data_IF_445894891210
#
_entry.id   IF_445894891210
#
_cell.length_a   1.000
_cell.length_b   1.000
_cell.length_c   1.000
_cell.angle_alpha   90.00
_cell.angle_beta   90.00
_cell.angle_gamma   90.00
#
_symmetry.space_group_name_H-M   'P 1'
#
loop_
_entity.id
_entity.type
_entity.pdbx_description
1 polymer ?
#
# COMPACT_ATOMS: atom_id res chain seq x y z
N UNK A 1 7.37 -5.28 -15.58
CA UNK A 1 6.60 -4.68 -15.61
C UNK A 1 6.73 -2.84 -15.04
N UNK A 2 6.16 -3.21 -13.42
CA UNK A 2 6.57 -2.42 -12.74
C UNK A 2 8.22 -1.27 -12.52
N UNK A 3 9.19 -2.37 -12.74
CA UNK A 3 10.75 -1.74 -13.19
C UNK A 3 10.67 -1.16 -14.07
N UNK A 4 10.32 -0.89 -15.44
CA UNK A 4 10.02 -0.02 -16.49
C UNK A 4 9.39 1.05 -16.79
N UNK A 5 9.09 1.51 -15.62
CA UNK A 5 8.16 2.54 -15.15
C UNK A 5 8.23 3.28 -13.76
N UNK A 6 9.20 3.09 -13.00
CA UNK A 6 9.50 3.59 -11.98
C UNK A 6 10.05 4.73 -11.26
N UNK A 7 10.82 5.26 -12.67
CA UNK A 7 11.18 6.58 -12.86
C UNK A 7 9.54 7.63 -12.98
N UNK A 8 8.44 6.79 -13.53
CA UNK A 8 7.26 7.81 -13.73
C UNK A 8 6.00 7.30 -13.02
N UNK A 9 6.38 6.47 -12.27
CA UNK A 9 5.62 5.55 -11.68
C UNK A 9 4.51 6.87 -10.50
N UNK A 10 5.11 7.31 -10.01
CA UNK A 10 4.59 8.69 -9.24
C UNK A 10 3.88 9.97 -9.59
N UNK A 11 4.38 10.15 -11.05
CA UNK A 11 3.91 11.03 -11.42
C UNK A 11 2.08 10.66 -12.00
N UNK A 12 1.94 9.70 -12.87
CA UNK A 12 0.88 8.72 -13.34
C UNK A 12 0.33 7.92 -11.59
N UNK A 13 0.63 8.07 -11.32
CA UNK A 13 -0.15 7.56 -9.61
C UNK A 13 -1.01 8.93 -9.23
N UNK A 14 -0.38 10.03 -9.54
CA UNK A 14 -1.42 11.26 -9.28
C UNK A 14 -2.38 11.34 -9.42
N UNK A 15 -1.70 11.13 -11.12
CA UNK A 15 -3.12 11.65 -12.42
C UNK A 15 -3.92 10.48 -11.84
N UNK A 16 -4.02 9.13 -11.76
CA UNK A 16 -4.73 8.33 -11.69
C UNK A 16 -5.76 8.27 -10.09
N UNK A 17 -5.36 8.60 -9.38
CA UNK A 17 -6.12 8.65 -8.17
C UNK A 17 -6.22 10.02 -8.00
N UNK A 18 -6.48 10.87 -9.15
CA UNK A 18 -6.98 11.64 -8.61
C UNK A 18 -6.33 13.25 -7.47
N UNK A 19 -5.36 13.25 -8.07
CA UNK A 19 -4.37 13.72 -6.64
C UNK A 19 -4.80 13.53 -5.26
N UNK A 20 -5.83 12.35 -4.77
CA UNK A 20 -5.86 11.69 -3.55
C UNK A 20 -5.01 11.04 -2.71
N UNK A 21 -3.83 10.39 -3.65
CA UNK A 21 -3.48 9.43 -3.05
C UNK A 21 -2.22 9.76 -1.99
N UNK A 22 -1.68 11.01 -2.07
CA UNK A 22 -1.18 11.70 -1.60
C UNK A 22 -1.90 11.95 0.63
N UNK A 23 -2.94 12.34 -0.01
CA UNK A 23 -4.04 12.87 1.16
C UNK A 23 -4.31 11.71 1.86
N UNK A 24 -4.38 10.39 1.04
CA UNK A 24 -4.90 8.81 1.84
C UNK A 24 -3.87 8.51 2.44
N UNK A 25 -2.68 8.31 1.71
CA UNK A 25 -1.47 7.90 2.62
C UNK A 25 -1.90 8.89 4.30
N UNK A 26 -1.55 10.10 3.87
CA UNK A 26 -1.26 11.10 5.00
C UNK A 26 -2.32 10.68 6.06
N UNK A 27 -3.84 10.73 5.69
CA UNK A 27 -4.86 9.80 6.96
C UNK A 27 -4.15 8.65 7.12
N UNK A 28 -3.92 7.99 6.45
CA UNK A 28 -3.81 6.32 7.03
C UNK A 28 -2.52 6.69 8.05
N UNK A 29 -1.32 7.27 8.03
CA UNK A 29 -0.17 7.94 8.35
C UNK A 29 -0.82 8.26 10.16
N UNK A 30 -1.12 9.14 10.11
CA UNK A 30 -1.84 10.06 11.12
C UNK A 30 -3.03 9.31 11.82
N UNK A 31 -3.93 7.58 11.34
CA UNK A 31 -4.46 7.36 12.17
C UNK A 31 -4.02 6.12 13.10
N UNK A 32 -2.29 5.79 12.06
CA UNK A 32 -1.85 4.76 12.69
C UNK A 32 -0.68 4.62 13.02
N UNK A 33 -0.03 5.90 12.94
CA UNK A 33 1.58 5.79 13.17
C UNK A 33 2.11 6.65 14.09
N UNK A 34 3.07 6.42 15.44
CA UNK A 34 3.14 7.28 16.18
C UNK A 34 5.04 7.63 15.83
N UNK A 35 5.24 8.72 16.95
CA UNK A 35 6.68 8.94 16.67
C UNK A 35 7.53 7.96 17.59
N UNK A 36 8.72 7.63 16.95
CA UNK A 36 9.58 6.76 17.92
C UNK A 36 9.48 5.15 17.30
N UNK A 37 8.24 5.02 16.77
CA UNK A 37 7.76 3.79 15.99
C UNK A 37 9.14 2.68 14.92
N UNK A 38 9.40 2.02 15.09
CA UNK A 38 10.35 0.64 14.31
C UNK A 38 8.95 0.01 13.00
N UNK A 39 9.36 0.59 12.00
CA UNK A 39 8.04 0.45 11.16
C UNK A 39 8.84 -0.45 10.30
N UNK A 40 7.58 -1.20 9.35
CA UNK A 40 8.26 -1.88 8.15
C UNK A 40 7.20 -1.51 7.04
N UNK A 41 7.64 -0.94 5.81
CA UNK A 41 7.10 0.09 4.75
C UNK A 41 7.08 -1.44 3.94
N UNK A 42 5.85 -2.42 3.56
CA UNK A 42 5.67 -3.49 3.34
C UNK A 42 5.04 -3.42 1.59
N UNK A 43 5.73 -3.06 0.99
CA UNK A 43 5.68 -3.15 -0.81
C UNK A 43 5.91 -1.43 -0.69
N UNK A 44 7.32 -1.48 -0.23
CA UNK A 44 7.33 0.36 -0.26
C UNK A 44 7.37 0.63 -1.68
N UNK A 45 7.46 0.62 -2.65
CA UNK A 45 7.76 0.75 -3.97
C UNK A 45 9.10 2.10 -4.37
N UNK A 46 8.78 2.95 -4.30
CA UNK A 46 9.90 4.00 -4.52
C UNK A 46 9.81 4.94 -3.25
N UNK A 47 9.06 4.80 -2.12
CA UNK A 47 9.46 5.00 -0.87
C UNK A 47 8.21 6.39 -0.49
N UNK A 48 7.58 6.71 -0.99
CA UNK A 48 6.32 7.47 -0.94
C UNK A 48 6.10 7.86 0.84
N UNK A 49 5.59 6.48 1.05
CA UNK A 49 5.01 6.72 2.26
C UNK A 49 6.03 6.71 3.47
N UNK A 50 7.19 6.21 3.06
CA UNK A 50 7.94 6.33 4.43
C UNK A 50 8.57 7.48 4.07
N UNK A 51 9.02 8.66 3.34
CA UNK A 51 8.94 9.36 2.97
C UNK A 51 7.81 10.32 3.91
N UNK A 52 6.46 10.63 3.65
CA UNK A 52 5.48 11.05 4.60
C UNK A 52 5.57 10.95 5.73
N UNK A 53 6.07 9.59 6.67
CA UNK A 53 6.41 9.30 7.75
C UNK A 53 7.38 10.39 8.15
N UNK A 54 8.29 10.34 7.89
CA UNK A 54 9.80 10.60 8.33
C UNK A 54 9.65 12.04 8.26
N UNK A 55 8.98 12.85 7.20
CA UNK A 55 8.64 14.14 7.28
C UNK A 55 8.06 14.85 8.64
N UNK A 56 6.83 13.74 9.22
CA UNK A 56 5.95 13.92 10.54
C UNK A 56 6.37 13.60 11.68
N UNK A 57 7.17 12.58 11.69
CA UNK A 57 7.55 11.59 12.87
C UNK A 57 9.44 11.32 12.51
N UNK A 58 10.43 12.09 12.31
CA UNK A 58 11.81 12.07 11.96
C UNK A 58 12.62 11.35 13.14
N UNK A 59 11.54 10.84 14.19
CA UNK A 59 12.90 9.85 14.97
C UNK A 59 11.81 8.23 14.87
N UNK A 60 11.16 7.97 13.83
CA UNK A 60 10.77 7.08 13.53
C UNK A 60 12.21 5.95 12.69
N UNK A 61 12.49 4.71 12.71
CA UNK A 61 13.40 4.24 12.24
C UNK A 61 12.33 3.13 11.23
N UNK A 62 12.99 2.55 9.81
CA UNK A 62 11.62 2.83 8.44
C UNK A 62 12.40 1.10 8.22
N UNK A 63 11.84 0.17 7.98
CA UNK A 63 12.32 -0.80 7.02
C UNK A 63 12.20 -0.85 5.65
N UNK A 64 12.23 -0.57 4.67
CA UNK A 64 11.62 -0.43 3.69
C UNK A 64 11.94 -1.54 2.59
N UNK A 65 10.55 -2.53 2.06
CA UNK A 65 10.56 -3.74 2.01
C UNK A 65 9.76 -4.09 0.82
N UNK A 66 10.62 -4.15 -0.51
CA UNK A 66 9.56 -4.48 -1.99
C UNK A 66 10.88 -5.50 -2.83
N UNK A 67 9.68 -6.71 -3.30
CA UNK A 67 10.48 -7.45 -4.37
C UNK A 67 11.43 -6.90 -5.24
N UNK A 68 11.21 -5.53 -5.62
CA UNK A 68 11.81 -5.44 -6.87
C UNK A 68 12.99 -4.37 -6.29
N UNK A 69 14.17 -4.30 -7.26
CA UNK A 69 15.26 -4.27 -7.01
C UNK A 69 15.27 -2.79 -7.34
N UNK A 70 14.69 -1.98 -8.52
CA UNK A 70 15.28 -0.44 -9.33
C UNK A 70 13.90 0.12 -8.23
N UNK A 71 12.86 -0.63 -7.52
CA UNK A 71 11.97 0.10 -6.72
C UNK A 71 12.76 0.76 -5.39
N UNK A 72 13.63 -0.26 -4.50
CA UNK A 72 14.37 -0.08 -3.59
C UNK A 72 15.46 1.26 -3.50
N UNK A 73 16.16 0.87 -4.94
CA UNK A 73 17.17 1.75 -5.33
C UNK A 73 16.53 3.30 -5.91
N UNK A 74 15.28 3.15 -5.74
CA UNK A 74 14.55 4.52 -6.18
C UNK A 74 14.42 5.17 -4.99
N UNK A 75 13.48 4.21 -3.71
CA UNK A 75 13.54 4.43 -2.26
C UNK A 75 14.10 5.15 -1.34
N UNK A 76 16.07 4.27 -1.97
CA UNK A 76 17.24 4.69 -1.40
C UNK A 76 17.38 6.21 -1.74
N UNK A 77 17.09 6.66 -2.63
CA UNK A 77 17.69 7.69 -3.23
C UNK A 77 16.22 8.81 -2.54
N UNK A 78 15.22 8.46 -2.24
CA UNK A 78 13.97 9.45 -1.28
C UNK A 78 14.41 9.50 -0.02
N UNK A 79 14.70 8.22 0.28
CA UNK A 79 14.64 8.11 1.77
C UNK A 79 15.81 7.50 2.42
N UNK A 80 16.97 8.09 2.87
CA UNK A 80 18.22 8.25 3.06
C UNK A 80 18.54 7.89 4.53
N UNK A 81 17.95 8.60 5.37
CA UNK A 81 18.16 8.28 6.88
C UNK A 81 17.12 7.55 7.72
N UNK A 82 17.88 7.05 9.10
CA UNK A 82 17.11 6.14 9.24
C UNK A 82 15.66 4.68 9.08
N UNK A 83 17.10 3.99 7.94
CA UNK A 83 16.35 3.42 6.90
C UNK A 83 17.10 2.29 6.55
N UNK A 84 16.54 1.15 6.79
CA UNK A 84 17.18 -0.24 6.08
C UNK A 84 16.27 -0.54 5.03
N UNK A 85 17.04 -1.34 3.59
CA UNK A 85 16.39 -1.76 2.36
C UNK A 85 16.35 -2.81 2.47
N UNK A 86 15.11 -4.32 2.10
CA UNK A 86 15.11 -5.22 1.95
C UNK A 86 14.21 -5.74 0.85
N UNK A 87 14.93 -6.69 0.28
CA UNK A 87 14.12 -7.40 -0.70
C UNK A 87 13.36 -8.77 -0.23
N UNK A 88 12.52 -8.97 -0.85
CA UNK A 88 11.77 -10.14 -0.54
C UNK A 88 10.30 -10.03 -1.05
N UNK A 89 9.19 -10.59 0.00
CA UNK A 89 7.52 -10.96 -0.50
C UNK A 89 7.00 -10.98 0.37
N UNK A 90 5.08 -10.55 0.06
CA UNK A 90 4.83 -10.90 1.58
C UNK A 90 4.58 -11.56 2.00
N UNK A 91 4.46 -13.09 1.37
CA UNK A 91 4.22 -14.46 1.86
C UNK A 91 5.19 -15.01 2.93
N UNK A 92 6.51 -14.33 3.03
CA UNK A 92 7.97 -14.73 3.74
C UNK A 92 8.55 -13.51 3.89
N UNK A 93 8.08 -12.76 5.19
CA UNK A 93 8.49 -11.65 6.05
C UNK A 93 10.26 -12.49 6.52
N UNK A 94 11.13 -12.14 5.92
CA UNK A 94 12.70 -11.96 6.64
C UNK A 94 12.66 -11.61 8.08
N UNK A 95 11.87 -11.41 8.63
CA UNK A 95 11.87 -10.63 9.86
C UNK A 95 11.43 -11.84 10.95
N UNK A 96 11.93 -11.53 11.89
CA UNK A 96 11.68 -12.14 13.61
C UNK A 96 10.20 -11.64 14.11
N UNK A 97 9.48 -12.74 14.68
CA UNK A 97 8.27 -12.02 15.22
C UNK A 97 8.09 -11.27 16.37
N UNK A 98 6.87 -10.42 16.46
CA UNK A 98 6.85 -8.85 17.37
C UNK A 98 8.23 -8.34 17.20
N UNK A 99 8.70 -7.53 15.90
CA UNK A 99 9.77 -6.86 15.39
C UNK A 99 9.17 -5.15 15.14
N UNK A 100 7.87 -5.18 14.92
CA UNK A 100 7.83 -3.80 14.46
C UNK A 100 6.35 -3.03 15.09
N UNK A 101 6.21 -1.82 15.38
CA UNK A 101 5.55 -0.94 16.21
C UNK A 101 4.63 -1.20 14.80
N UNK A 102 4.78 -0.86 13.96
CA UNK A 102 3.69 -0.40 12.87
C UNK A 102 4.14 -1.63 11.24
N UNK A 103 3.56 -1.94 10.62
CA UNK A 103 3.26 -2.82 9.44
C UNK A 103 2.55 -1.39 8.28
N UNK A 104 3.22 -0.88 7.76
CA UNK A 104 2.56 0.09 6.18
C UNK A 104 2.03 -0.91 5.03
N UNK A 105 1.38 -1.10 4.69
CA UNK A 105 1.15 -1.06 2.97
C UNK A 105 0.51 0.40 2.13
N UNK A 106 1.32 0.27 1.26
CA UNK A 106 0.49 1.80 1.05
C UNK A 106 0.27 1.49 -0.53
N UNK A 107 -0.64 0.97 -0.89
CA UNK A 107 -1.36 0.46 -2.53
C UNK A 107 -0.45 -0.39 -3.19
N UNK A 108 -0.29 -1.33 -2.64
CA UNK A 108 0.89 -2.68 -2.16
C UNK A 108 0.19 -3.88 -1.44
N UNK A 109 -0.68 -4.03 -0.83
CA UNK A 109 -1.23 -5.50 -0.31
C UNK A 109 -1.72 -6.27 -1.39
N UNK A 110 -2.25 -5.68 -2.52
CA UNK A 110 -3.34 -6.60 -3.65
C UNK A 110 -1.85 -7.02 -4.06
N UNK A 111 -1.18 -6.85 -4.55
CA UNK A 111 0.11 -7.36 -5.36
C UNK A 111 0.47 -8.77 -4.43
N UNK A 112 0.24 -9.19 -3.48
CA UNK A 112 0.37 -10.17 -2.62
C UNK A 112 -0.10 -11.49 -3.69
N UNK A 113 0.64 -12.30 -4.11
CA UNK A 113 -0.18 -13.40 -4.35
C UNK A 113 -1.00 -14.71 -3.73
N UNK A 114 -1.08 -14.64 -2.39
CA UNK A 114 -1.77 -15.09 -1.36
C UNK A 114 -2.01 -14.40 -0.19
N UNK A 115 -3.51 -13.38 -0.14
CA UNK A 115 -3.62 -11.80 0.50
C UNK A 115 -3.61 -12.64 2.11
N UNK A 116 -4.22 -14.07 2.36
CA UNK A 116 -4.36 -14.16 3.70
C UNK A 116 -3.14 -14.80 4.14
N UNK A 117 -2.04 -15.54 3.74
CA UNK A 117 -0.93 -15.57 4.07
C UNK A 117 -0.13 -14.41 4.32
N UNK A 118 0.11 -13.18 3.54
CA UNK A 118 0.44 -11.59 3.82
C UNK A 118 0.05 -11.60 4.83
N UNK A 119 -1.19 -11.22 5.26
CA UNK A 119 -1.74 -10.84 6.30
C UNK A 119 -1.28 -11.46 7.80
N UNK A 120 -1.23 -12.99 7.34
CA UNK A 120 -0.99 -13.70 9.03
C UNK A 120 0.75 -12.99 8.97
N UNK A 121 1.34 -13.23 7.84
CA UNK A 121 3.29 -12.67 8.33
C UNK A 121 3.19 -11.73 8.55
N UNK A 122 2.59 -10.60 7.95
CA UNK A 122 1.82 -9.09 8.66
C UNK A 122 2.19 -9.10 9.94
N UNK A 123 1.07 -10.00 10.46
CA UNK A 123 0.57 -9.97 11.69
C UNK A 123 1.55 -10.47 12.60
N UNK A 124 2.24 -12.02 11.84
CA UNK A 124 3.21 -12.45 12.65
C UNK A 124 4.43 -11.49 13.16
N UNK A 125 4.89 -10.59 12.26
CA UNK A 125 6.07 -9.82 12.68
C UNK A 125 5.94 -8.07 13.68
N UNK A 126 4.21 -7.94 13.73
CA UNK A 126 3.60 -6.97 14.84
C UNK A 126 3.54 -7.14 15.45
N UNK A 127 4.21 -6.77 16.62
CA UNK A 127 4.73 -6.62 18.33
C UNK A 127 3.26 -6.49 18.92
N UNK A 128 2.84 -7.90 20.25
CA UNK A 128 1.79 -8.14 20.52
C UNK A 128 1.10 -7.08 21.31
N UNK A 129 1.75 -6.22 21.92
CA UNK A 129 1.23 -4.97 22.08
C UNK A 129 1.19 -3.70 21.44
N UNK A 130 0.24 -3.36 20.94
CA UNK A 130 0.34 -1.63 20.28
C UNK A 130 0.84 -2.06 18.90
N UNK A 131 1.14 -3.03 18.62
CA UNK A 131 1.58 -3.65 17.60
C UNK A 131 0.21 -3.29 16.41
N UNK A 132 0.23 -2.20 14.80
CA UNK A 132 -0.61 -1.87 13.98
C UNK A 132 -0.32 -2.14 12.38
N UNK A 133 -1.05 -2.53 11.63
CA UNK A 133 -1.41 -2.30 10.43
C UNK A 133 -2.18 -1.32 9.84
N UNK A 134 -1.37 -0.35 9.29
CA UNK A 134 -1.89 0.65 8.37
C UNK A 134 -1.60 0.25 6.89
N UNK A 135 -2.97 0.37 6.61
CA UNK A 135 -3.25 -0.14 5.28
C UNK A 135 -3.88 1.26 4.38
N UNK A 136 -3.53 1.66 3.33
CA UNK A 136 -4.00 2.58 2.51
C UNK A 136 -3.88 1.74 0.89
N UNK A 137 -5.42 1.48 0.48
CA UNK A 137 -5.62 0.34 -0.71
C UNK A 137 -6.34 1.32 -1.59
N UNK A 138 -6.46 0.40 -2.83
CA UNK A 138 -7.69 0.57 -3.75
C UNK A 138 -8.79 -0.01 -3.14
N UNK A 139 -9.96 0.33 -2.85
CA UNK A 139 -10.93 0.02 -2.41
C UNK A 139 -11.87 -0.92 -4.03
N UNK A 140 -12.83 -1.96 -3.34
CA UNK A 140 -13.82 -2.76 -4.37
C UNK A 140 -14.72 -2.66 -3.96
N UNK A 141 -16.06 -1.15 -4.19
CA UNK A 141 -17.41 -1.46 -3.45
C UNK A 141 -18.08 -2.65 -3.59
N UNK A 142 -18.82 -2.88 -2.47
CA UNK A 142 -19.97 -3.49 -2.48
C UNK A 142 -20.92 -3.71 -3.60
N UNK A 143 -21.22 -2.54 -3.45
CA UNK A 143 -22.23 -2.71 -4.33
C UNK A 143 -22.04 -2.47 -5.47
N UNK A 144 -22.78 -3.48 -6.60
CA UNK A 144 -22.48 -3.80 -7.81
C UNK A 144 -22.53 -2.67 -8.95
N UNK A 145 -23.33 -1.71 -9.29
CA UNK A 145 -23.52 -0.42 -9.71
C UNK A 145 -22.24 0.09 -9.80
N UNK A 146 -21.67 0.51 -8.59
CA UNK A 146 -20.66 1.38 -8.41
C UNK A 146 -19.06 0.67 -8.70
N UNK A 147 -19.23 -0.51 -8.10
CA UNK A 147 -18.13 -1.26 -8.35
C UNK A 147 -17.65 -1.53 -9.95
N UNK A 148 -18.82 -2.04 -11.04
CA UNK A 148 -18.49 -1.86 -12.75
C UNK A 148 -18.46 -0.41 -12.56
N UNK A 149 -19.01 0.91 -12.06
CA UNK A 149 -18.06 1.82 -12.35
C UNK A 149 -16.65 2.10 -12.25
N UNK A 150 -15.91 1.64 -11.00
CA UNK A 150 -14.78 1.94 -11.03
C UNK A 150 -13.86 0.90 -11.40
N UNK A 151 -14.80 -0.64 -11.90
CA UNK A 151 -13.85 -1.95 -12.68
C UNK A 151 -13.79 -0.60 -14.21
N UNK A 152 -14.88 -0.55 -14.79
CA UNK A 152 -14.37 0.77 -15.98
C UNK A 152 -13.83 1.48 -16.12
N UNK A 153 -13.26 2.46 -14.70
CA UNK A 153 -12.48 3.58 -14.79
C UNK A 153 -11.00 2.66 -14.72
N UNK A 154 -10.65 1.77 -13.68
CA UNK A 154 -9.17 1.02 -14.25
C UNK A 154 -8.96 0.29 -15.64
N UNK A 155 -10.38 -0.26 -15.82
CA UNK A 155 -10.04 -1.09 -17.53
C UNK A 155 -9.89 0.32 -18.44
N UNK A 156 -10.39 1.22 -18.69
CA UNK A 156 -10.44 2.11 -19.57
C UNK A 156 -10.09 3.67 -19.25
N UNK A 157 -9.84 4.44 -18.32
CA UNK A 157 -9.99 5.41 -18.25
C UNK A 157 -8.33 5.83 -17.68
N UNK A 158 -8.00 4.78 -17.20
CA UNK A 158 -6.48 4.57 -16.09
C UNK A 158 -5.46 4.15 -17.34
N UNK A 159 -5.38 3.06 -17.90
CA UNK A 159 -4.35 3.56 -19.13
C UNK A 159 -4.85 4.71 -20.07
N UNK A 160 -5.34 5.63 -20.46
CA UNK A 160 -5.97 6.34 -21.59
C UNK A 160 -5.01 8.12 -20.33
N UNK A 161 -5.64 8.04 -19.60
CA UNK A 161 -4.84 8.68 -18.58
C UNK A 161 -3.21 9.05 -18.53
N UNK A 162 -3.10 7.32 -18.10
CA UNK A 162 -1.51 7.30 -17.81
C UNK A 162 -0.72 7.31 -19.68
N UNK A 163 -1.26 7.02 -20.38
CA UNK A 163 -0.87 7.05 -22.29
C UNK A 163 -0.89 8.44 -22.27
N UNK A 164 -1.46 9.69 -21.96
CA UNK A 164 -1.49 10.97 -21.87
C UNK A 164 -0.61 11.99 -21.53
N UNK A 165 -0.13 10.57 -19.94
CA UNK A 165 1.22 11.55 -18.58
C UNK A 165 2.42 11.03 -19.21
N UNK A 166 2.50 10.07 -19.94
CA UNK A 166 3.98 9.04 -19.77
C UNK A 166 4.47 8.48 -21.15
N UNK A 167 3.14 9.04 -22.72
CA UNK A 167 3.01 8.35 -23.82
C UNK A 167 3.07 6.78 -23.87
N UNK A 168 3.57 5.89 -24.69
CA UNK A 168 3.84 4.45 -25.04
C UNK A 168 3.28 3.69 -23.62
N UNK A 169 4.42 4.17 -22.66
CA UNK A 169 4.55 3.59 -21.42
C UNK A 169 3.45 3.47 -20.76
N UNK A 170 2.62 4.29 -21.00
CA UNK A 170 1.22 4.67 -19.91
C UNK A 170 0.52 3.26 -20.31
N UNK A 171 0.77 2.50 -21.21
CA UNK A 171 0.11 1.34 -21.65
C UNK A 171 0.25 -0.11 -20.46
N UNK A 172 1.43 -0.10 -19.79
CA UNK A 172 1.60 -0.68 -18.77
C UNK A 172 1.03 -0.66 -17.45
N UNK A 173 0.70 0.61 -17.24
CA UNK A 173 -0.60 0.51 -16.27
C UNK A 173 -1.92 0.00 -16.40
N UNK A 174 -1.90 -0.82 -17.58
CA UNK A 174 -3.21 -1.30 -17.48
C UNK A 174 -3.12 -2.68 -16.79
N UNK A 175 -2.11 -3.29 -16.34
CA UNK A 175 -1.92 -4.33 -15.96
C UNK A 175 -2.28 -3.93 -14.39
N UNK A 176 -2.55 -3.00 -13.63
CA UNK A 176 -2.96 -2.76 -12.52
C UNK A 176 -4.37 -3.04 -12.49
N UNK A 177 -5.51 -2.66 -13.14
CA UNK A 177 -6.79 -3.61 -13.43
C UNK A 177 -6.68 -5.35 -13.15
N UNK A 178 -5.48 -5.85 -13.35
CA UNK A 178 -5.58 -7.27 -13.53
C UNK A 178 -5.45 -7.50 -11.91
N UNK A 179 -4.85 -6.81 -11.17
CA UNK A 179 -4.30 -6.95 -9.57
C UNK A 179 -5.48 -6.59 -8.52
N UNK A 180 -5.91 -5.11 -9.31
CA UNK A 180 -7.44 -4.85 -8.57
C UNK A 180 -8.83 -6.11 -9.02
N UNK A 181 -8.73 -6.89 -10.13
CA UNK A 181 -9.70 -7.63 -9.93
C UNK A 181 -9.44 -8.93 -9.48
N UNK A 182 -8.76 -9.20 -8.61
CA UNK A 182 -8.29 -10.08 -7.63
C UNK A 182 -8.02 -9.83 -6.08
N UNK A 183 -8.60 -8.64 -6.20
CA UNK A 183 -8.63 -7.45 -4.98
C UNK A 183 -10.16 -8.01 -4.51
N UNK A 184 -10.00 -8.38 -2.85
CA UNK A 184 -11.57 -8.53 -2.59
C UNK A 184 -12.56 -7.37 -2.70
N UNK A 185 -13.65 -7.64 -2.57
CA UNK A 185 -14.87 -6.67 -2.02
C UNK A 185 -14.25 -5.94 -0.58
N UNK A 186 -14.83 -4.76 -0.38
CA UNK A 186 -14.45 -3.86 1.04
C UNK A 186 -15.07 -4.51 2.22
N UNK A 187 -16.47 -5.12 1.72
CA UNK A 187 -16.74 -6.02 3.16
C UNK A 187 -15.94 -7.47 3.18
N UNK A 188 -15.69 -7.94 2.20
CA UNK A 188 -14.57 -9.27 1.96
C UNK A 188 -13.22 -8.75 3.20
N UNK A 189 -12.59 -8.40 2.57
CA UNK A 189 -11.51 -7.43 3.37
C UNK A 189 -11.55 -7.20 4.42
N UNK A 190 -12.81 -6.29 5.17
CA UNK A 190 -12.96 -6.16 6.16
C UNK A 190 -12.97 -7.01 7.22
N UNK A 191 -13.85 -8.39 6.44
CA UNK A 191 -13.99 -9.39 6.98
C UNK A 191 -12.64 -10.57 7.63
N UNK A 192 -11.14 -10.03 6.65
CA UNK A 192 -10.13 -10.85 6.08
C UNK A 192 -9.07 -10.11 7.45
N UNK A 193 -9.64 -8.71 7.61
CA UNK A 193 -8.91 -7.93 8.79
C UNK A 193 -9.27 -8.27 10.32
N UNK A 194 -10.92 -8.36 10.53
CA UNK A 194 -11.28 -8.84 11.58
C UNK A 194 -11.40 -9.91 12.37
N UNK A 195 -10.78 -11.13 11.35
CA UNK A 195 -10.71 -11.87 11.84
C UNK A 195 -9.06 -12.65 12.02
N UNK A 196 -8.10 -11.72 12.07
CA UNK A 196 -6.82 -11.85 12.32
C UNK A 196 -6.66 -10.26 13.34
N UNK A 197 -7.22 -9.56 13.17
CA UNK A 197 -7.14 -8.13 14.66
C UNK A 197 -8.16 -8.42 15.24
N UNK A 198 -7.82 -7.89 16.26
CA UNK A 198 -9.00 -7.87 17.39
C UNK A 198 -9.95 -6.39 17.42
N UNK A 199 -9.65 -4.86 16.70
CA UNK A 199 -9.95 -3.78 16.14
C UNK A 199 -9.35 -3.55 15.27
N UNK A 200 -10.45 -3.26 14.27
CA UNK A 200 -9.88 -3.07 13.08
C UNK A 200 -11.06 -1.57 12.86
N UNK A 201 -10.50 -0.43 12.53
CA UNK A 201 -10.74 0.86 11.92
C UNK A 201 -10.56 0.53 10.21
N UNK A 202 -11.98 0.72 9.72
CA UNK A 202 -12.09 0.45 8.27
C UNK A 202 -12.65 1.40 7.81
N UNK A 203 -12.08 2.64 6.83
CA UNK A 203 -12.64 3.52 6.15
C UNK A 203 -12.70 3.28 4.53
N UNK A 204 -13.98 3.56 4.64
CA UNK A 204 -14.02 3.32 2.71
C UNK A 204 -13.83 5.21 2.23
N UNK A 205 -13.41 5.31 1.14
CA UNK A 205 -13.40 6.53 0.44
C UNK A 205 -13.65 6.43 -1.55
N UNK A 206 -13.70 7.86 -1.75
CA UNK A 206 -14.32 7.82 -3.21
C UNK A 206 -15.57 7.15 -3.54
N UNK A 207 -16.89 6.87 -3.04
CA UNK A 207 -17.38 6.07 -2.94
C UNK A 207 -17.22 4.45 -2.87
N UNK A 208 -15.95 4.31 -1.98
CA UNK A 208 -15.54 2.93 -1.72
C UNK A 208 -14.85 2.37 -2.94
N UNK A 209 -14.00 3.13 -3.48
CA UNK A 209 -13.23 3.23 -4.71
C UNK A 209 -11.74 3.27 -4.06
N UNK A 210 -11.48 3.56 -2.92
CA UNK A 210 -10.73 3.38 -2.01
C UNK A 210 -11.05 3.26 -0.42
N UNK A 211 -9.71 2.22 0.28
CA UNK A 211 -10.00 1.65 1.42
C UNK A 211 -8.39 2.58 2.58
N UNK A 212 -8.51 2.97 4.08
CA UNK A 212 -7.88 3.28 4.66
C UNK A 212 -8.52 2.50 5.96
N UNK A 213 -6.97 1.68 6.38
CA UNK A 213 -7.92 0.38 7.84
C UNK A 213 -6.92 1.06 8.55
N UNK A 214 -6.79 0.60 9.51
CA UNK A 214 -6.08 0.69 10.97
C UNK A 214 -6.32 -0.86 11.40
N UNK A 215 -5.89 -1.79 11.54
CA UNK A 215 -6.21 -3.23 12.30
C UNK A 215 -4.85 -3.05 13.92
N UNK A 216 -4.99 -3.41 14.52
CA UNK A 216 -4.57 -3.25 15.92
C UNK A 216 -4.42 -4.69 16.70
N UNK A 217 -3.28 -5.47 17.07
CA UNK A 217 -2.92 -6.70 17.38
C UNK A 217 -2.76 -6.87 18.69
#
# INVERSE_FOLDING_TARGET
MLSQIADVYDKVNRVISLWQDTAYRQLGIRNGISNGNIILDAGCGPGVMSELVLSRFPENSIVLFDPIMIMLRAAKIRVSKNSAFVSGIFEKLPFSDNSFDAVMCGYSIRDARDLDVALKEIRRVLKNEGGRLVIVELGKPDNSLLRRGVESYWRFAVPLLAIIRVGKRGILFSALYRTYLRHPTNATFRSMLQSLFPLVDFQTRTLGASVIAVAHK
#
